data_IF_747904215271
#
_entry.id   IF_747904215271
#
_cell.length_a   1.000
_cell.length_b   1.000
_cell.length_c   1.000
_cell.angle_alpha   90.00
_cell.angle_beta   90.00
_cell.angle_gamma   90.00
#
_symmetry.space_group_name_H-M   'P 1'
#
loop_
_entity.id
_entity.type
_entity.pdbx_description
1 polymer ?
#
# COMPACT_ATOMS: atom_id res chain seq x y z
N UNK A 1 -60.89 -29.88 70.83
CA UNK A 1 -59.89 -30.43 69.66
C UNK A 1 -59.28 -29.18 69.65
N UNK A 2 -57.64 -29.18 70.05
CA UNK A 2 -56.27 -28.58 69.61
C UNK A 2 -56.05 -27.42 70.59
N UNK A 3 -55.26 -27.90 71.62
CA UNK A 3 -54.07 -27.71 72.13
C UNK A 3 -53.13 -27.03 71.15
N UNK A 4 -52.63 -25.94 71.47
CA UNK A 4 -50.64 -25.47 71.46
C UNK A 4 -50.44 -24.26 72.17
N UNK A 5 -49.79 -24.48 73.55
CA UNK A 5 -48.84 -23.82 73.79
C UNK A 5 -47.89 -22.81 73.41
N UNK A 6 -47.63 -21.55 73.95
CA UNK A 6 -46.45 -21.38 74.15
C UNK A 6 -46.20 -20.42 75.74
N UNK A 7 -44.85 -20.16 75.71
CA UNK A 7 -43.87 -19.94 77.23
C UNK A 7 -44.05 -18.59 77.47
N UNK A 8 -43.92 -18.65 79.04
CA UNK A 8 -43.14 -17.51 79.41
C UNK A 8 -41.72 -17.18 79.64
N UNK A 9 -41.33 -16.34 79.53
CA UNK A 9 -39.95 -15.79 80.22
C UNK A 9 -39.85 -14.54 80.15
N UNK A 10 -40.06 -13.98 81.32
CA UNK A 10 -39.37 -12.14 81.93
C UNK A 10 -37.54 -12.07 81.24
N UNK A 11 -37.64 -11.23 81.35
CA UNK A 11 -36.06 -10.50 81.21
C UNK A 11 -35.91 -9.12 80.48
N UNK A 12 -36.51 -7.73 80.81
CA UNK A 12 -35.72 -7.24 81.93
C UNK A 12 -34.07 -6.46 81.57
N UNK A 13 -34.29 -6.24 80.52
CA UNK A 13 -32.96 -5.04 80.27
C UNK A 13 -33.47 -3.87 80.13
N UNK A 14 -32.84 -3.45 81.69
CA UNK A 14 -32.71 -1.28 80.94
C UNK A 14 -31.85 -1.63 80.37
N UNK A 15 -32.00 -0.31 79.58
CA UNK A 15 -30.43 -0.17 78.23
C UNK A 15 -30.84 1.70 79.68
N UNK A 16 -29.39 1.80 79.88
CA UNK A 16 -28.90 2.77 80.84
C UNK A 16 -28.51 3.68 79.55
N UNK A 17 -29.15 4.95 79.07
CA UNK A 17 -28.38 6.09 78.12
C UNK A 17 -27.29 6.27 78.55
N UNK A 18 -25.82 6.16 78.04
CA UNK A 18 -24.77 6.79 78.02
C UNK A 18 -24.45 7.04 76.69
N UNK A 19 -24.64 8.41 75.91
CA UNK A 19 -24.03 8.95 74.86
C UNK A 19 -22.53 9.54 75.61
N UNK A 20 -21.66 9.15 74.73
CA UNK A 20 -20.45 9.53 74.89
C UNK A 20 -19.40 8.44 74.50
N UNK A 21 -19.32 8.14 73.42
CA UNK A 21 -18.58 7.89 72.68
C UNK A 21 -18.16 7.33 70.91
N UNK A 22 -19.71 7.54 70.80
CA UNK A 22 -20.12 6.16 69.22
C UNK A 22 -19.70 7.87 68.55
N UNK A 23 -20.07 9.10 68.56
CA UNK A 23 -19.63 9.95 67.28
C UNK A 23 -18.21 10.00 66.96
N UNK A 24 -17.25 9.74 68.14
CA UNK A 24 -15.55 10.28 67.58
C UNK A 24 -15.68 9.02 66.57
N UNK A 25 -15.83 7.62 67.28
CA UNK A 25 -15.57 6.84 66.02
C UNK A 25 -16.74 6.86 64.75
N UNK A 26 -17.77 7.79 64.55
CA UNK A 26 -18.40 8.07 63.34
C UNK A 26 -17.28 9.07 62.93
N UNK A 27 -16.93 9.98 63.23
CA UNK A 27 -15.88 10.91 62.47
C UNK A 27 -15.08 10.80 62.29
N UNK A 28 -14.59 10.02 63.09
CA UNK A 28 -12.87 9.18 62.38
C UNK A 28 -13.37 8.04 61.08
N UNK A 29 -14.46 7.35 61.20
CA UNK A 29 -14.72 6.64 60.17
C UNK A 29 -15.06 7.01 58.74
N UNK A 30 -15.84 8.98 59.04
CA UNK A 30 -16.22 9.15 57.81
C UNK A 30 -14.68 10.38 57.58
N UNK A 31 -13.60 10.72 58.44
CA UNK A 31 -12.31 11.07 57.85
C UNK A 31 -11.54 9.82 57.01
N UNK A 32 -11.15 8.79 57.32
CA UNK A 32 -10.86 7.73 56.67
C UNK A 32 -11.74 7.46 55.29
N UNK A 33 -13.00 7.19 55.19
CA UNK A 33 -13.48 7.21 54.30
C UNK A 33 -13.27 8.10 53.03
N UNK A 34 -13.61 9.61 53.72
CA UNK A 34 -13.31 10.62 52.56
C UNK A 34 -11.61 10.78 52.34
N UNK A 35 -10.46 10.04 52.96
CA UNK A 35 -9.07 9.58 52.50
C UNK A 35 -9.30 8.82 51.34
N UNK A 36 -9.71 7.60 51.51
CA UNK A 36 -9.82 6.78 50.81
C UNK A 36 -10.71 6.95 49.11
N UNK A 37 -11.58 7.33 49.24
CA UNK A 37 -12.36 8.36 48.30
C UNK A 37 -11.67 9.53 47.31
N UNK A 38 -10.81 10.00 47.91
CA UNK A 38 -9.82 11.18 47.57
C UNK A 38 -8.57 10.37 47.04
N UNK A 39 -8.30 9.24 47.53
CA UNK A 39 -7.30 8.12 46.83
C UNK A 39 -7.45 7.31 45.68
N UNK A 40 -8.79 6.92 45.67
CA UNK A 40 -9.39 6.46 45.23
C UNK A 40 -9.94 7.03 43.25
N UNK A 41 -10.27 8.19 43.74
CA UNK A 41 -10.23 9.20 42.30
C UNK A 41 -8.84 9.54 42.06
N UNK A 42 -8.04 9.70 42.74
CA UNK A 42 -6.27 9.95 42.50
C UNK A 42 -5.66 8.80 41.42
N UNK A 43 -5.72 8.07 41.71
CA UNK A 43 -5.37 6.71 41.54
C UNK A 43 -6.16 6.14 40.29
N UNK A 44 -7.54 6.47 40.25
CA UNK A 44 -8.37 6.11 38.58
C UNK A 44 -7.53 7.34 37.80
N UNK A 45 -7.48 8.52 38.19
CA UNK A 45 -7.26 9.66 37.34
C UNK A 45 -6.16 9.17 36.50
N UNK A 46 -4.91 8.63 37.20
CA UNK A 46 -3.51 8.26 36.99
C UNK A 46 -3.44 6.90 36.07
N UNK A 47 -4.28 6.15 36.25
CA UNK A 47 -4.48 4.98 35.68
C UNK A 47 -5.44 5.20 33.87
N UNK A 48 -6.36 6.15 34.43
CA UNK A 48 -7.04 6.30 32.82
C UNK A 48 -5.95 6.93 32.04
N UNK A 49 -5.17 8.66 32.46
CA UNK A 49 -3.99 8.86 31.62
C UNK A 49 -3.53 8.31 30.97
N UNK A 50 -3.11 7.22 32.04
CA UNK A 50 -2.19 6.31 31.59
C UNK A 50 -2.63 5.14 30.57
N UNK A 51 -4.06 4.87 30.90
CA UNK A 51 -4.48 3.94 29.55
C UNK A 51 -4.81 5.09 28.45
N UNK A 52 -4.86 6.12 28.28
CA UNK A 52 -5.37 7.19 26.91
C UNK A 52 -3.77 7.32 26.47
N UNK A 53 -3.13 7.34 27.25
CA UNK A 53 -1.58 7.28 26.31
C UNK A 53 -1.13 6.20 25.66
N UNK A 54 -1.34 4.86 26.21
CA UNK A 54 -1.32 3.36 25.46
C UNK A 54 -2.11 3.00 24.64
N UNK A 55 -3.58 4.55 24.69
CA UNK A 55 -4.26 3.65 23.56
C UNK A 55 -3.97 4.76 22.37
N UNK A 56 -3.85 5.83 22.49
CA UNK A 56 -2.82 6.84 21.56
C UNK A 56 -1.74 6.47 20.82
N UNK A 57 -0.66 5.60 21.80
CA UNK A 57 0.25 5.00 21.12
C UNK A 57 -0.15 4.14 19.72
N UNK A 58 -1.34 2.96 20.34
CA UNK A 58 -1.48 2.17 19.68
C UNK A 58 -2.37 2.66 18.17
N UNK A 59 -3.27 3.96 18.62
CA UNK A 59 -3.99 3.96 17.28
C UNK A 59 -2.87 5.00 16.52
N UNK A 60 -1.68 5.80 16.85
CA UNK A 60 -0.97 6.31 16.18
C UNK A 60 -0.16 5.00 15.33
N UNK A 61 0.12 3.96 15.84
CA UNK A 61 1.50 2.85 15.41
C UNK A 61 0.29 1.92 14.29
N UNK A 62 -0.70 2.05 14.60
CA UNK A 62 -2.57 1.38 13.68
C UNK A 62 -2.22 2.71 12.41
N UNK A 63 -2.65 3.72 12.79
CA UNK A 63 -2.31 4.75 11.40
C UNK A 63 -0.80 4.74 10.70
N UNK A 64 0.30 4.73 11.33
CA UNK A 64 1.24 4.81 10.79
C UNK A 64 1.33 3.85 9.31
N UNK A 65 1.03 1.93 10.25
CA UNK A 65 1.24 1.05 9.44
C UNK A 65 0.02 0.79 8.38
N UNK A 66 -1.28 2.10 8.18
CA UNK A 66 -1.60 1.70 7.25
C UNK A 66 -1.35 2.58 6.53
N UNK A 67 -0.81 3.77 6.88
CA UNK A 67 -1.07 4.98 5.75
C UNK A 67 0.41 4.06 4.54
N UNK A 68 1.28 3.27 5.70
CA UNK A 68 2.82 2.67 4.74
C UNK A 68 2.41 1.71 4.01
N UNK A 69 1.22 0.94 3.95
CA UNK A 69 0.43 0.16 3.32
C UNK A 69 -0.11 0.39 2.20
N UNK A 70 -0.94 1.40 1.99
CA UNK A 70 -1.61 2.69 1.55
C UNK A 70 -0.61 3.10 0.72
N UNK A 71 0.88 3.35 1.33
CA UNK A 71 1.75 4.00 0.20
C UNK A 71 2.60 3.17 -0.71
N UNK A 72 2.55 1.90 -0.24
CA UNK A 72 3.23 0.66 -1.00
C UNK A 72 2.17 -0.15 -2.07
N UNK A 73 0.39 -0.21 -1.93
CA UNK A 73 -0.05 -0.65 -2.63
C UNK A 73 -0.28 0.41 -3.56
N UNK A 74 -0.35 2.05 -3.40
CA UNK A 74 -0.65 3.09 -4.72
C UNK A 74 1.11 3.21 -5.02
N UNK A 75 2.11 2.89 -5.22
CA UNK A 75 3.01 2.86 -5.47
C UNK A 75 3.16 1.78 -6.86
N UNK A 76 2.88 0.53 -5.78
CA UNK A 76 2.41 -0.70 -7.11
C UNK A 76 1.58 -0.62 -8.44
N UNK A 77 0.81 0.50 -7.95
CA UNK A 77 -0.37 0.56 -8.91
C UNK A 77 -0.09 1.38 -9.71
N UNK A 78 0.38 2.49 -9.19
CA UNK A 78 1.37 3.70 -10.49
C UNK A 78 2.55 3.06 -11.59
N UNK A 79 3.17 1.84 -10.88
CA UNK A 79 4.65 0.97 -11.53
C UNK A 79 3.72 0.18 -12.69
N UNK A 80 2.44 -0.37 -12.19
CA UNK A 80 1.76 -1.32 -13.29
C UNK A 80 1.53 -0.43 -14.26
N UNK A 81 0.62 0.77 -13.85
CA UNK A 81 -0.15 1.67 -15.20
C UNK A 81 0.77 2.33 -15.55
N UNK A 82 1.83 2.72 -15.53
CA UNK A 82 3.18 3.53 -16.17
C UNK A 82 3.64 2.24 -17.30
N UNK A 83 3.93 1.10 -16.26
CA UNK A 83 4.65 0.04 -17.71
C UNK A 83 3.63 -0.67 -18.69
N UNK A 84 2.37 -0.59 -17.97
CA UNK A 84 1.17 -1.08 -19.23
C UNK A 84 1.02 0.36 -20.29
N UNK A 85 1.19 1.28 -20.15
CA UNK A 85 1.17 2.56 -21.34
C UNK A 85 2.56 2.09 -22.12
N UNK A 86 3.58 2.23 -21.59
CA UNK A 86 4.91 2.13 -21.87
C UNK A 86 4.53 1.20 -23.00
N UNK A 87 4.19 -0.15 -22.63
CA UNK A 87 4.02 -1.42 -23.17
C UNK A 87 3.06 -1.50 -24.14
N UNK A 88 2.34 -0.22 -24.62
CA UNK A 88 1.08 0.04 -25.46
C UNK A 88 1.44 0.90 -26.43
N UNK A 89 3.19 2.09 -25.90
CA UNK A 89 3.47 2.73 -27.07
C UNK A 89 4.41 2.05 -27.69
N UNK A 90 5.31 1.06 -27.26
CA UNK A 90 6.32 0.00 -28.06
C UNK A 90 5.59 -0.94 -28.91
N UNK A 91 4.37 -1.15 -28.80
CA UNK A 91 4.08 -2.25 -29.28
C UNK A 91 3.11 -1.39 -30.55
N UNK A 92 2.24 -0.28 -30.38
CA UNK A 92 2.06 0.93 -31.05
C UNK A 92 3.27 0.78 -32.72
N UNK A 93 4.49 1.62 -31.61
CA UNK A 93 5.97 1.99 -32.95
C UNK A 93 5.76 0.23 -33.67
N UNK A 94 5.78 -0.70 -32.48
CA UNK A 94 6.08 -1.83 -33.72
C UNK A 94 5.53 -2.24 -34.95
N UNK A 95 4.21 -2.33 -34.66
CA UNK A 95 3.29 -2.28 -35.82
C UNK A 95 3.60 -1.22 -36.25
N UNK A 96 3.37 -0.28 -36.81
CA UNK A 96 3.77 0.86 -37.86
C UNK A 96 4.89 0.38 -38.22
N UNK A 97 6.14 -0.04 -38.21
CA UNK A 97 7.13 -0.34 -38.49
C UNK A 97 7.05 -1.71 -39.64
N UNK A 98 6.44 -2.51 -38.87
CA UNK A 98 6.36 -3.72 -39.90
C UNK A 98 5.39 -3.60 -40.43
N UNK A 99 3.92 -2.49 -40.72
CA UNK A 99 3.13 -2.38 -41.34
C UNK A 99 3.78 -1.41 -42.54
N UNK A 100 4.92 -0.45 -42.47
CA UNK A 100 5.69 -0.06 -43.13
C UNK A 100 6.52 -0.74 -44.08
N UNK A 101 6.87 -1.96 -43.48
CA UNK A 101 7.68 -3.02 -44.46
C UNK A 101 7.04 -3.71 -45.11
N UNK A 102 5.75 -4.19 -44.59
CA UNK A 102 4.75 -4.76 -45.23
C UNK A 102 4.20 -4.07 -46.55
N UNK A 103 4.13 -2.56 -46.81
CA UNK A 103 3.67 -1.98 -48.09
C UNK A 103 4.61 -1.85 -48.75
N UNK A 104 6.12 -1.60 -47.94
CA UNK A 104 7.44 -1.52 -49.33
C UNK A 104 7.18 -2.83 -49.53
N UNK A 105 6.84 -3.88 -49.11
CA UNK A 105 7.16 -5.48 -50.17
C UNK A 105 6.18 -5.64 -51.02
N UNK A 106 4.98 -4.50 -50.95
CA UNK A 106 4.26 -4.44 -51.80
C UNK A 106 4.58 -4.03 -52.87
N UNK A 107 4.44 -2.72 -52.96
CA UNK A 107 4.74 -1.23 -53.46
C UNK A 107 6.34 -1.38 -54.54
N UNK A 108 7.20 -1.62 -53.22
CA UNK A 108 8.56 -1.41 -54.00
C UNK A 108 9.17 0.07 -53.39
N UNK A 109 8.62 0.83 -52.79
CA UNK A 109 8.75 1.95 -52.52
C UNK A 109 10.09 2.34 -51.78
N UNK A 110 11.41 2.59 -51.79
CA UNK A 110 11.83 2.99 -50.57
C UNK A 110 11.64 3.85 -50.13
N UNK A 111 11.33 4.95 -50.57
CA UNK A 111 11.62 6.51 -50.20
C UNK A 111 10.26 6.63 -49.07
N UNK A 112 9.02 6.14 -49.96
CA UNK A 112 8.00 6.20 -48.74
C UNK A 112 7.80 4.94 -47.85
N UNK A 113 8.99 4.17 -47.80
CA UNK A 113 9.06 3.50 -46.55
C UNK A 113 10.00 4.38 -45.43
N UNK A 114 10.39 5.04 -45.93
CA UNK A 114 12.19 5.64 -45.12
C UNK A 114 11.11 6.97 -44.54
N UNK A 115 10.19 7.00 -45.24
CA UNK A 115 8.54 8.19 -44.74
C UNK A 115 7.95 8.21 -43.98
N UNK A 116 7.70 6.71 -44.38
CA UNK A 116 6.57 6.07 -43.42
C UNK A 116 7.13 6.10 -42.19
N UNK A 117 8.68 5.17 -41.96
CA UNK A 117 9.46 5.21 -41.15
C UNK A 117 9.62 6.88 -39.84
N UNK A 118 10.23 7.65 -40.59
CA UNK A 118 10.40 8.67 -40.22
C UNK A 118 9.28 9.74 -39.38
N UNK A 119 7.69 9.06 -39.71
CA UNK A 119 6.39 9.75 -39.26
C UNK A 119 6.27 9.20 -38.64
N UNK A 120 6.53 7.91 -37.72
CA UNK A 120 6.62 7.33 -36.97
C UNK A 120 6.37 8.09 -35.20
N UNK A 121 5.61 8.48 -34.61
CA UNK A 121 5.78 9.53 -33.39
C UNK A 121 6.26 8.52 -32.32
N UNK A 122 7.33 9.27 -31.92
CA UNK A 122 8.26 8.88 -30.78
C UNK A 122 7.60 9.50 -29.56
N UNK A 123 7.20 10.57 -29.46
CA UNK A 123 6.82 11.72 -28.70
C UNK A 123 6.05 10.36 -27.40
N UNK A 124 5.03 10.07 -27.58
CA UNK A 124 4.61 9.05 -26.66
C UNK A 124 4.93 8.16 -25.88
N UNK A 125 5.89 7.55 -26.46
CA UNK A 125 6.71 6.18 -26.46
C UNK A 125 7.88 6.67 -25.41
N UNK A 126 8.28 8.11 -25.56
CA UNK A 126 9.23 8.83 -25.03
C UNK A 126 9.01 9.10 -23.59
N UNK A 127 7.36 9.94 -23.56
CA UNK A 127 7.14 9.90 -22.49
C UNK A 127 6.80 9.43 -21.45
N UNK A 128 6.19 7.83 -21.78
CA UNK A 128 5.98 7.32 -21.02
C UNK A 128 6.98 6.22 -20.59
N UNK A 129 8.31 6.05 -21.33
CA UNK A 129 9.76 6.17 -20.65
C UNK A 129 10.34 6.74 -19.96
N UNK A 130 10.35 8.08 -19.71
CA UNK A 130 10.42 8.81 -19.10
C UNK A 130 9.85 8.77 -17.73
N UNK A 131 8.24 8.12 -17.98
CA UNK A 131 7.37 8.00 -16.26
C UNK A 131 8.23 6.93 -15.95
N UNK A 132 8.13 5.83 -16.55
CA UNK A 132 8.97 4.59 -16.33
C UNK A 132 10.53 4.83 -14.98
N UNK A 133 11.25 5.68 -15.53
CA UNK A 133 12.22 6.17 -14.98
C UNK A 133 12.21 6.51 -13.86
N UNK A 134 10.97 7.50 -13.69
CA UNK A 134 10.85 8.38 -12.47
C UNK A 134 10.17 7.74 -11.12
N UNK A 135 9.94 6.25 -11.28
CA UNK A 135 8.74 5.93 -10.19
C UNK A 135 9.36 4.01 -10.51
N UNK A 136 10.26 3.39 -11.12
CA UNK A 136 10.24 2.53 -11.00
C UNK A 136 11.65 1.73 -10.52
N UNK A 137 12.20 0.51 -10.43
CA UNK A 137 13.37 0.49 -10.21
C UNK A 137 14.65 0.49 -11.31
N UNK A 138 15.73 0.17 -10.83
CA UNK A 138 16.91 0.20 -11.99
C UNK A 138 16.59 -0.90 -12.78
N UNK A 139 16.42 -2.04 -12.27
CA UNK A 139 15.96 -3.62 -13.20
C UNK A 139 15.33 -3.13 -14.08
N UNK A 140 13.83 -2.22 -13.67
CA UNK A 140 12.63 -2.07 -15.06
C UNK A 140 13.56 -1.36 -15.77
N UNK A 141 14.13 -0.23 -15.19
CA UNK A 141 14.47 0.84 -16.28
C UNK A 141 15.29 0.41 -17.05
N UNK A 142 16.04 -0.76 -16.90
CA UNK A 142 17.16 -0.77 -18.14
C UNK A 142 16.93 -1.62 -19.18
N UNK A 143 15.17 -2.97 -18.85
CA UNK A 143 14.90 -3.84 -19.89
C UNK A 143 13.55 -2.21 -20.60
N UNK A 144 13.20 -1.36 -19.95
CA UNK A 144 12.49 -0.59 -20.76
C UNK A 144 14.06 0.20 -21.70
N UNK A 145 14.61 0.78 -21.25
CA UNK A 145 15.79 1.50 -21.85
C UNK A 145 15.82 0.41 -23.39
N UNK A 146 16.39 -0.69 -23.34
CA UNK A 146 16.95 -1.70 -24.20
C UNK A 146 15.85 -1.90 -25.20
N UNK A 147 14.53 -1.96 -24.70
CA UNK A 147 13.12 -2.07 -25.77
C UNK A 147 13.11 -1.19 -26.37
N UNK A 148 13.01 0.40 -25.74
CA UNK A 148 12.96 1.29 -26.60
C UNK A 148 14.07 1.48 -27.40
N UNK A 149 15.64 1.58 -27.20
CA UNK A 149 16.75 1.23 -28.13
C UNK A 149 16.51 0.53 -29.13
N UNK A 150 16.34 -0.41 -28.93
CA UNK A 150 15.74 -1.88 -30.05
C UNK A 150 14.87 -1.36 -31.16
N UNK A 151 13.80 -0.97 -30.52
CA UNK A 151 12.76 -0.42 -31.68
C UNK A 151 13.52 1.44 -32.44
N UNK A 152 13.77 2.02 -31.62
CA UNK A 152 14.75 3.26 -32.45
C UNK A 152 16.32 3.03 -32.45
N UNK A 153 16.67 2.05 -32.88
CA UNK A 153 17.66 1.09 -33.44
C UNK A 153 17.94 2.30 -34.88
N UNK A 154 19.42 2.94 -35.13
CA UNK A 154 19.79 2.67 -36.35
C UNK A 154 19.26 3.14 -37.73
N UNK A 155 19.35 1.30 -37.70
CA UNK A 155 19.25 0.27 -38.90
C UNK A 155 17.44 0.43 -39.53
N UNK A 156 16.88 0.08 -38.01
CA UNK A 156 15.52 0.41 -38.37
C UNK A 156 14.73 1.87 -38.73
N UNK A 157 15.11 2.91 -37.68
CA UNK A 157 14.64 3.98 -37.57
C UNK A 157 15.13 4.97 -38.96
N UNK A 158 16.16 4.78 -39.56
CA UNK A 158 16.79 5.24 -41.10
C UNK A 158 16.24 4.73 -41.91
N UNK A 159 15.54 3.45 -42.67
CA UNK A 159 15.14 2.95 -43.18
C UNK A 159 16.25 2.04 -43.85
N UNK A 160 16.68 1.62 -43.22
CA UNK A 160 18.20 0.70 -43.45
C UNK A 160 16.90 -0.60 -44.10
N UNK A 161 17.89 -1.23 -45.27
CA UNK A 161 17.33 -2.32 -46.35
C UNK A 161 17.73 -3.65 -45.22
N UNK A 162 17.34 -3.80 -44.33
CA UNK A 162 17.67 -5.11 -43.68
C UNK A 162 16.91 -6.00 -44.36
N UNK A 163 18.35 -7.37 -44.65
CA UNK A 163 17.66 -9.02 -44.86
C UNK A 163 16.88 -9.64 -44.09
N UNK A 164 15.94 -10.28 -45.26
CA UNK A 164 15.22 -11.32 -44.17
C UNK A 164 15.41 -11.74 -43.27
N UNK A 165 16.31 -12.18 -42.94
CA UNK A 165 16.97 -12.95 -41.34
C UNK A 165 17.05 -11.91 -40.85
N UNK A 166 18.19 -10.62 -40.78
CA UNK A 166 17.86 -9.68 -40.14
C UNK A 166 16.75 -9.22 -39.62
N UNK A 167 15.67 -8.93 -40.78
CA UNK A 167 14.27 -8.51 -40.26
C UNK A 167 13.50 -9.86 -39.47
N UNK A 168 13.70 -10.88 -39.54
CA UNK A 168 12.97 -12.06 -38.38
C UNK A 168 13.65 -11.66 -37.04
N UNK A 169 15.13 -11.30 -37.01
CA UNK A 169 15.84 -11.78 -35.48
C UNK A 169 15.28 -10.48 -35.39
N UNK A 170 15.41 -8.78 -35.98
CA UNK A 170 15.07 -8.18 -35.12
C UNK A 170 13.32 -8.01 -34.40
N UNK A 171 12.46 -8.48 -35.21
CA UNK A 171 11.04 -8.79 -34.57
C UNK A 171 11.29 -10.05 -33.40
N UNK A 172 12.04 -10.92 -33.47
CA UNK A 172 12.37 -12.33 -31.98
C UNK A 172 12.50 -11.21 -31.06
N UNK A 173 13.77 -10.63 -31.02
CA UNK A 173 14.49 -9.52 -30.30
C UNK A 173 13.71 -8.65 -29.62
N UNK A 174 12.33 -8.08 -30.37
CA UNK A 174 11.40 -7.33 -29.68
C UNK A 174 10.91 -8.11 -28.98
N UNK A 175 9.81 -9.32 -29.17
CA UNK A 175 9.47 -10.22 -28.29
C UNK A 175 9.84 -10.41 -26.72
N UNK A 176 11.52 -10.88 -27.20
CA UNK A 176 12.26 -11.20 -26.51
C UNK A 176 12.40 -10.39 -25.44
N UNK A 177 12.95 -9.04 -25.47
CA UNK A 177 13.22 -7.69 -24.82
C UNK A 177 11.52 -7.61 -24.23
N UNK A 178 10.51 -7.39 -24.67
CA UNK A 178 9.52 -7.58 -24.31
C UNK A 178 8.91 -8.14 -22.97
N UNK A 179 9.37 -9.62 -22.97
CA UNK A 179 9.19 -10.46 -21.90
C UNK A 179 10.12 -10.31 -20.92
N UNK A 180 11.16 -9.63 -21.21
CA UNK A 180 11.82 -9.41 -20.41
C UNK A 180 12.05 -8.40 -19.63
N UNK A 181 11.30 -7.35 -19.99
CA UNK A 181 10.51 -6.03 -19.22
C UNK A 181 9.68 -6.66 -18.24
N UNK A 182 8.39 -7.03 -18.74
CA UNK A 182 7.42 -8.20 -18.42
C UNK A 182 7.91 -8.49 -17.21
N UNK A 183 8.92 -9.65 -17.21
CA UNK A 183 9.44 -10.42 -16.11
C UNK A 183 10.01 -9.41 -15.15
N UNK A 184 10.54 -8.79 -15.64
CA UNK A 184 11.36 -7.48 -14.32
C UNK A 184 10.17 -6.97 -13.72
N UNK A 185 8.84 -6.30 -14.20
CA UNK A 185 7.69 -5.63 -13.44
C UNK A 185 7.38 -6.92 -12.80
N UNK A 186 7.03 -7.61 -12.85
CA UNK A 186 6.14 -8.75 -12.24
C UNK A 186 7.16 -9.25 -11.40
N UNK A 187 8.75 -9.66 -11.08
CA UNK A 187 9.14 -9.95 -10.07
C UNK A 187 9.62 -8.92 -9.02
N UNK A 188 8.96 -7.64 -9.42
CA UNK A 188 9.40 -6.39 -8.54
C UNK A 188 7.91 -6.23 -7.83
N UNK A 189 6.66 -6.49 -8.62
CA UNK A 189 5.54 -6.21 -7.83
C UNK A 189 5.35 -7.99 -6.84
N UNK A 190 5.88 -8.97 -7.05
CA UNK A 190 5.94 -9.91 -5.97
C UNK A 190 6.65 -9.90 -5.10
N UNK A 191 8.07 -8.66 -5.38
CA UNK A 191 8.82 -8.98 -4.00
C UNK A 191 8.41 -7.82 -2.96
N UNK A 192 7.44 -6.69 -3.28
CA UNK A 192 7.19 -5.92 -2.22
C UNK A 192 5.60 -6.45 -1.69
N UNK A 193 5.04 -7.57 -2.15
CA UNK A 193 3.91 -8.32 -1.47
C UNK A 193 3.99 -8.63 -0.08
N UNK A 194 2.95 -8.05 1.16
CA UNK A 194 3.08 -8.72 2.32
C UNK A 194 2.75 -9.95 2.57
N UNK A 195 3.36 -10.91 2.75
CA UNK A 195 2.59 -12.41 3.25
C UNK A 195 1.85 -11.92 4.04
#
# INVERSE_FOLDING_TARGET
MLTIAYWITQQNESQPNTGGSAAWFTLLGAGVTAIFSLVAVLVKSFTDARSDARKYRYDLEKIAIQTQSDRSENRMKQVRDVNAVFLAETARCYRAIVDARRARRDDQDDEKFRKAIRSISSEGGQVALEEVRLISTQEIIEAADILWSHLRSHDVSTGGDLSSTAWTAWKSEFWRLRHTLIAAVRSFLNSDSPT
#
